data_IF_281968259111
#
_entry.id   IF_281968259111
#
_cell.length_a   1.000
_cell.length_b   1.000
_cell.length_c   1.000
_cell.angle_alpha   90.00
_cell.angle_beta   90.00
_cell.angle_gamma   90.00
#
_symmetry.space_group_name_H-M   'P 1'
#
loop_
_entity.id
_entity.type
_entity.pdbx_description
1 polymer ?
#
# COMPACT_ATOMS: atom_id res chain seq x y z
N UNK A 1 15.88 -0.64 -6.23
CA UNK A 1 15.31 -1.56 -5.29
C UNK A 1 13.46 -1.62 -5.33
N UNK A 2 13.05 -0.31 -4.59
CA UNK A 2 11.36 0.26 -4.66
C UNK A 2 10.94 -0.05 -6.14
N UNK A 3 11.87 0.54 -7.39
CA UNK A 3 11.28 0.46 -8.68
C UNK A 3 11.04 -1.34 -9.14
N UNK A 4 11.89 -2.11 -8.72
CA UNK A 4 11.19 -3.76 -9.03
C UNK A 4 10.41 -4.40 -8.12
N UNK A 5 9.79 -3.74 -7.00
CA UNK A 5 9.04 -3.62 -6.19
C UNK A 5 7.85 -3.30 -6.45
N UNK A 6 7.98 -2.29 -7.28
CA UNK A 6 6.74 -1.14 -8.05
C UNK A 6 6.51 -2.12 -8.65
N UNK A 7 7.36 -2.62 -9.88
CA UNK A 7 6.98 -3.20 -11.25
C UNK A 7 6.05 -4.70 -11.07
N UNK A 8 6.92 -5.43 -10.05
CA UNK A 8 6.34 -7.14 -9.67
C UNK A 8 5.34 -6.68 -9.38
N UNK A 9 4.67 -5.36 -8.64
CA UNK A 9 3.58 -5.04 -7.94
C UNK A 9 2.44 -4.83 -9.28
N UNK A 10 2.55 -3.72 -10.51
CA UNK A 10 1.86 -3.74 -11.21
C UNK A 10 2.24 -4.96 -12.26
N UNK A 11 3.15 -5.41 -12.42
CA UNK A 11 2.71 -7.14 -13.75
C UNK A 11 1.96 -8.06 -12.76
N UNK A 12 2.06 -8.12 -11.47
CA UNK A 12 1.02 -9.08 -10.80
C UNK A 12 -0.16 -8.69 -11.20
N UNK A 13 -0.76 -7.17 -10.71
CA UNK A 13 -1.53 -6.78 -11.17
C UNK A 13 -2.61 -6.96 -12.65
N UNK A 14 -1.80 -6.46 -13.77
CA UNK A 14 -1.42 -6.95 -14.85
C UNK A 14 -1.96 -8.13 -15.18
N UNK A 15 -1.17 -9.34 -14.84
CA UNK A 15 -1.11 -10.67 -15.05
C UNK A 15 -2.90 -11.38 -14.53
N UNK A 16 -3.21 -10.81 -13.03
CA UNK A 16 -4.90 -10.97 -12.66
C UNK A 16 -5.66 -10.70 -13.76
N UNK A 17 -5.56 -9.21 -13.94
CA UNK A 17 -6.39 -8.72 -14.57
C UNK A 17 -6.92 -9.63 -15.68
N UNK A 18 -5.75 -9.84 -16.56
CA UNK A 18 -5.62 -10.38 -17.43
C UNK A 18 -5.95 -11.71 -18.10
N UNK A 19 -6.39 -12.72 -16.39
CA UNK A 19 -6.70 -13.47 -16.10
C UNK A 19 -8.26 -14.01 -16.07
N UNK A 20 -8.80 -12.02 -15.80
CA UNK A 20 -10.21 -12.52 -15.41
C UNK A 20 -10.69 -11.88 -16.79
N UNK A 21 -10.27 -10.89 -17.29
CA UNK A 21 -10.67 -9.97 -18.69
C UNK A 21 -10.09 -10.12 -19.70
N UNK A 22 -10.43 -11.59 -20.72
CA UNK A 22 -9.96 -11.70 -21.95
C UNK A 22 -9.71 -10.27 -22.66
N UNK A 23 -9.40 -10.52 -23.80
CA UNK A 23 -8.65 -9.61 -25.00
C UNK A 23 -10.13 -9.06 -25.40
N UNK A 24 -10.01 -7.91 -26.04
CA UNK A 24 -11.64 -7.48 -26.77
C UNK A 24 -12.27 -8.24 -27.62
N UNK A 25 -12.10 -9.50 -28.14
CA UNK A 25 -12.25 -10.39 -28.61
C UNK A 25 -13.34 -11.13 -28.01
N UNK A 26 -13.42 -11.13 -26.87
CA UNK A 26 -14.20 -11.93 -26.18
C UNK A 26 -15.18 -11.26 -25.22
N UNK A 27 -15.24 -10.17 -25.59
CA UNK A 27 -15.84 -9.48 -24.32
C UNK A 27 -17.61 -9.40 -24.20
N UNK A 28 -17.87 -10.02 -25.43
CA UNK A 28 -19.47 -10.37 -25.69
C UNK A 28 -19.05 -11.52 -24.35
N UNK A 29 -18.43 -12.63 -24.02
CA UNK A 29 -18.63 -13.93 -23.43
C UNK A 29 -18.68 -13.52 -21.49
N UNK A 30 -17.76 -11.94 -21.16
CA UNK A 30 -17.39 -12.36 -20.14
C UNK A 30 -18.16 -11.18 -20.00
N UNK A 31 -18.86 -11.08 -18.23
CA UNK A 31 -19.59 -9.63 -17.90
C UNK A 31 -18.52 -8.71 -17.39
N UNK A 32 -17.94 -7.86 -17.76
CA UNK A 32 -16.72 -7.04 -17.52
C UNK A 32 -17.10 -6.31 -16.56
N UNK A 33 -18.33 -5.82 -16.31
CA UNK A 33 -18.39 -5.09 -14.96
C UNK A 33 -18.70 -5.66 -13.89
N UNK A 34 -19.52 -6.76 -14.11
CA UNK A 34 -19.13 -7.57 -12.47
C UNK A 34 -17.52 -8.13 -12.23
N UNK A 35 -16.98 -8.73 -13.30
CA UNK A 35 -15.68 -8.70 -13.12
C UNK A 35 -14.65 -7.82 -12.63
N UNK A 36 -14.70 -6.49 -13.09
CA UNK A 36 -14.02 -5.56 -12.79
C UNK A 36 -14.66 -4.90 -11.17
N UNK A 37 -15.97 -5.35 -11.10
CA UNK A 37 -16.46 -5.09 -9.67
C UNK A 37 -15.39 -5.92 -8.40
N UNK A 38 -15.73 -7.34 -8.82
CA UNK A 38 -15.04 -8.27 -8.36
C UNK A 38 -13.13 -8.01 -8.06
N UNK A 39 -12.70 -7.66 -8.45
CA UNK A 39 -11.55 -7.15 -8.56
C UNK A 39 -11.31 -5.89 -8.22
N UNK A 40 -11.80 -4.64 -8.29
CA UNK A 40 -11.82 -3.79 -7.35
C UNK A 40 -11.69 -4.24 -6.00
N UNK A 41 -12.97 -4.68 -5.34
CA UNK A 41 -13.42 -5.34 -4.06
C UNK A 41 -12.56 -5.64 -3.82
N UNK A 42 -11.64 -6.73 -4.34
CA UNK A 42 -10.80 -7.61 -3.90
C UNK A 42 -9.27 -7.10 -3.41
N UNK A 43 -9.05 -5.92 -4.58
CA UNK A 43 -7.85 -5.17 -4.33
C UNK A 43 -8.07 -3.79 -2.57
N UNK A 44 -9.35 -3.48 -2.94
CA UNK A 44 -9.65 -2.34 -1.94
C UNK A 44 -9.58 -3.03 -0.70
N UNK A 45 -9.83 -4.09 -0.55
CA UNK A 45 -9.76 -5.29 1.13
C UNK A 45 -7.96 -5.41 1.01
N UNK A 46 -7.53 -5.43 0.08
CA UNK A 46 -6.12 -5.94 0.44
C UNK A 46 -4.65 -5.40 0.51
N UNK A 47 -5.36 -3.99 0.28
CA UNK A 47 -4.60 -2.29 0.36
C UNK A 47 -5.21 -2.12 1.90
N UNK A 48 -6.33 -1.99 2.28
CA UNK A 48 -6.69 -1.75 3.64
C UNK A 48 -5.90 -2.45 4.46
N UNK A 49 -6.12 -4.12 4.30
CA UNK A 49 -5.69 -4.51 5.45
C UNK A 49 -4.11 -4.15 5.48
N UNK A 50 -3.16 -4.13 4.86
CA UNK A 50 -2.08 -4.29 4.34
C UNK A 50 -1.48 -2.96 5.38
N UNK A 51 -2.85 -1.55 4.49
CA UNK A 51 -2.52 -0.38 5.29
C UNK A 51 -2.88 -0.31 7.26
N UNK A 52 -3.74 -1.34 7.03
CA UNK A 52 -4.15 -1.50 8.60
C UNK A 52 -2.98 -1.80 9.22
N UNK A 53 -2.21 -3.11 9.17
CA UNK A 53 -1.37 -3.45 9.75
C UNK A 53 -0.11 -2.36 9.85
N UNK A 54 0.23 -1.92 8.77
CA UNK A 54 1.83 -1.03 8.69
C UNK A 54 1.07 0.28 10.16
N UNK A 55 0.14 0.96 10.08
CA UNK A 55 -0.52 1.85 11.00
C UNK A 55 -0.53 1.08 12.22
N UNK A 56 -0.99 -0.16 12.47
CA UNK A 56 -0.56 -0.77 13.70
C UNK A 56 0.96 -1.30 14.21
N UNK A 57 1.80 -1.23 13.06
CA UNK A 57 2.97 -1.75 13.49
C UNK A 57 3.56 -0.19 13.71
N UNK A 58 3.22 0.96 13.52
CA UNK A 58 3.54 2.37 13.28
C UNK A 58 3.35 2.68 14.68
N UNK A 59 1.52 2.72 15.31
CA UNK A 59 1.31 2.57 16.65
C UNK A 59 2.37 2.30 17.57
N UNK A 60 2.30 0.89 17.73
CA UNK A 60 2.82 -0.29 18.48
C UNK A 60 4.73 0.45 18.61
N UNK A 61 5.44 0.87 17.59
CA UNK A 61 6.30 1.07 17.21
C UNK A 61 6.63 2.56 18.27
N UNK A 62 6.05 3.33 18.00
CA UNK A 62 5.68 4.40 18.60
C UNK A 62 5.53 4.63 20.24
N UNK A 63 4.96 3.86 20.48
CA UNK A 63 4.38 3.51 21.82
C UNK A 63 5.56 3.13 22.90
N UNK A 64 6.42 2.37 22.12
CA UNK A 64 7.57 1.93 22.50
C UNK A 64 8.93 2.61 22.64
N UNK A 65 9.20 3.64 21.43
CA UNK A 65 10.09 4.09 21.28
C UNK A 65 10.32 5.41 22.51
N UNK A 66 8.42 6.08 22.47
CA UNK A 66 8.41 6.89 23.62
C UNK A 66 8.51 6.68 25.67
N UNK A 67 8.04 4.97 25.35
CA UNK A 67 8.58 4.20 26.62
C UNK A 67 9.85 4.22 26.97
N UNK A 68 10.37 3.97 26.12
CA UNK A 68 12.60 4.08 26.08
C UNK A 68 12.83 5.14 26.31
N UNK A 69 12.44 6.16 25.55
CA UNK A 69 12.78 7.30 25.87
C UNK A 69 12.78 8.08 27.18
N UNK A 70 11.50 8.03 27.94
CA UNK A 70 11.26 8.31 29.17
C UNK A 70 12.01 7.19 30.22
N UNK A 71 12.23 6.08 29.56
CA UNK A 71 12.99 5.43 31.01
C UNK A 71 14.59 6.00 30.72
N UNK A 72 14.95 6.04 29.79
CA UNK A 72 16.21 6.68 29.19
C UNK A 72 16.43 7.73 30.30
N UNK A 73 15.38 9.09 30.36
CA UNK A 73 15.55 10.35 30.87
C UNK A 73 15.28 9.80 32.55
N UNK A 74 14.82 9.21 33.02
CA UNK A 74 14.05 8.69 34.49
C UNK A 74 15.87 8.14 35.14
N UNK A 75 16.87 7.70 34.37
CA UNK A 75 17.96 6.65 34.78
C UNK A 75 19.11 7.72 35.16
N UNK A 76 18.88 8.99 35.08
CA UNK A 76 20.19 9.90 35.22
C UNK A 76 21.41 9.23 34.58
N UNK A 77 22.02 8.34 34.10
CA UNK A 77 22.90 7.95 33.21
C UNK A 77 23.60 8.44 31.72
N UNK A 78 24.23 9.66 32.11
CA UNK A 78 24.76 10.52 30.79
C UNK A 78 25.58 9.74 29.92
N UNK A 79 25.64 8.10 30.14
CA UNK A 79 26.79 7.80 29.25
C UNK A 79 26.39 6.32 28.92
N UNK A 80 25.21 5.91 29.12
CA UNK A 80 24.28 4.49 28.55
C UNK A 80 24.43 4.20 26.65
N UNK A 81 25.41 4.14 26.55
CA UNK A 81 25.89 4.18 24.87
C UNK A 81 25.05 2.97 24.21
N UNK A 82 24.46 1.85 24.95
CA UNK A 82 23.48 0.50 24.97
C UNK A 82 22.31 1.39 24.84
N UNK A 83 21.39 2.13 25.32
CA UNK A 83 20.64 2.76 25.91
C UNK A 83 20.20 3.94 24.45
N UNK A 84 21.04 4.87 24.01
CA UNK A 84 20.99 5.26 22.78
C UNK A 84 21.29 4.68 21.49
N UNK A 85 21.82 3.68 21.74
CA UNK A 85 21.77 2.46 20.77
C UNK A 85 20.61 1.76 20.12
N UNK A 86 20.16 1.84 20.79
CA UNK A 86 18.40 0.91 21.13
C UNK A 86 17.69 1.95 20.00
N UNK A 87 17.78 3.03 21.25
CA UNK A 87 16.97 4.34 21.07
C UNK A 87 16.61 4.62 19.13
N UNK A 88 18.48 4.81 18.82
CA UNK A 88 18.17 4.80 17.52
C UNK A 88 18.01 3.95 16.55
N UNK A 89 18.01 1.92 17.14
CA UNK A 89 17.43 1.12 15.95
C UNK A 89 16.18 1.52 15.71
N UNK A 90 15.18 1.32 17.14
CA UNK A 90 13.85 1.76 17.24
C UNK A 90 13.13 2.98 16.02
N UNK A 91 14.16 4.27 16.33
CA UNK A 91 13.57 5.73 15.20
C UNK A 91 13.93 5.11 14.03
N UNK A 92 14.56 4.14 13.51
CA UNK A 92 14.80 3.65 11.93
C UNK A 92 13.78 2.53 11.67
N UNK A 93 13.86 2.13 12.65
CA UNK A 93 12.72 0.77 12.55
C UNK A 93 11.26 1.70 12.46
N UNK A 94 11.12 2.78 13.10
CA UNK A 94 9.76 3.66 12.80
C UNK A 94 10.15 4.55 11.31
N UNK A 95 10.83 4.47 10.86
CA UNK A 95 10.94 5.60 9.66
C UNK A 95 10.43 4.62 8.79
N UNK A 96 11.44 3.07 8.60
CA UNK A 96 10.74 2.17 7.91
C UNK A 96 9.89 2.14 7.65
N UNK A 97 8.92 1.80 8.57
CA UNK A 97 6.56 1.69 8.80
C UNK A 97 6.74 2.76 8.11
N UNK A 98 7.41 4.38 8.43
CA UNK A 98 6.46 5.20 7.42
C UNK A 98 6.87 5.36 6.52
N UNK A 99 7.79 4.68 5.47
CA UNK A 99 8.20 4.83 4.23
C UNK A 99 7.44 3.72 3.39
N UNK A 100 7.42 2.76 4.27
CA UNK A 100 6.53 1.61 3.69
C UNK A 100 4.68 1.78 3.49
N UNK A 101 4.29 2.63 4.73
CA UNK A 101 2.81 3.37 4.85
C UNK A 101 2.85 4.28 3.19
N UNK A 102 4.22 5.30 3.09
CA UNK A 102 4.08 5.74 1.71
C UNK A 102 3.91 5.16 0.32
N UNK A 103 4.89 3.91 0.73
CA UNK A 103 4.68 3.37 -0.02
C UNK A 103 3.43 2.61 -0.88
N UNK A 104 2.79 2.15 0.14
CA UNK A 104 1.21 1.36 0.05
C UNK A 104 0.55 2.40 -0.92
N UNK A 105 0.10 4.10 -0.37
CA UNK A 105 -0.38 4.17 -1.05
C UNK A 105 0.29 4.74 -2.99
N UNK A 106 1.39 5.08 -3.19
CA UNK A 106 1.98 4.54 -4.31
C UNK A 106 1.32 3.44 -5.17
N UNK A 107 1.55 2.56 -4.22
CA UNK A 107 1.39 1.36 -5.18
C UNK A 107 -0.44 0.95 -5.31
N UNK A 108 -1.18 1.30 -4.17
CA UNK A 108 -2.29 1.11 -4.37
C UNK A 108 -3.18 1.96 -5.50
N UNK A 109 -2.29 3.24 -5.68
CA UNK A 109 -2.99 4.47 -6.43
C UNK A 109 -2.13 3.90 -8.45
N UNK A 110 -0.77 3.24 -8.48
CA UNK A 110 -0.95 2.32 -9.57
C UNK A 110 -1.66 1.41 -10.05
N UNK A 111 -1.85 0.62 -8.80
CA UNK A 111 -2.20 -0.60 -9.36
C UNK A 111 -3.97 -0.22 -9.63
N UNK A 112 -4.47 0.66 -8.83
CA UNK A 112 -6.22 1.29 -9.58
C UNK A 112 -5.98 1.92 -11.06
N UNK A 113 -4.99 2.65 -11.43
CA UNK A 113 -5.18 3.41 -12.57
C UNK A 113 -4.91 2.40 -13.63
N UNK A 114 -4.18 1.37 -13.34
CA UNK A 114 -4.24 0.12 -14.33
C UNK A 114 -5.59 -0.49 -14.18
N UNK A 115 -6.51 -0.59 -13.49
CA UNK A 115 -7.47 -1.16 -13.66
C UNK A 115 -8.68 -0.21 -14.21
N UNK A 116 -8.37 1.19 -13.86
CA UNK A 116 -9.15 2.29 -14.46
C UNK A 116 -9.41 1.98 -16.29
N UNK A 117 -7.72 2.09 -16.49
CA UNK A 117 -7.61 1.94 -17.80
C UNK A 117 -8.16 0.65 -18.56
N UNK A 118 -8.19 -0.46 -17.91
CA UNK A 118 -8.89 -1.53 -18.46
C UNK A 118 -10.31 -1.88 -18.19
N UNK A 119 -11.21 -1.04 -17.19
CA UNK A 119 -12.35 -1.43 -17.13
C UNK A 119 -13.47 -0.01 -17.11
N UNK A 120 -13.02 1.44 -17.45
CA UNK A 120 -13.28 2.68 -17.78
C UNK A 120 -14.50 2.19 -18.85
N UNK A 121 -14.47 1.18 -20.23
CA UNK A 121 -15.26 1.84 -20.67
C UNK A 121 -16.94 1.01 -20.55
N UNK A 122 -16.72 0.02 -19.04
CA UNK A 122 -17.77 -1.11 -18.89
C UNK A 122 -17.95 -1.19 -17.04
N UNK A 123 -17.52 0.09 -16.52
CA UNK A 123 -17.48 0.25 -15.22
C UNK A 123 -16.93 1.63 -14.48
N UNK A 124 -17.66 2.15 -13.58
CA UNK A 124 -17.47 3.31 -12.74
C UNK A 124 -17.63 2.40 -11.33
N UNK A 125 -16.80 3.34 -10.71
CA UNK A 125 -16.27 3.31 -9.20
C UNK A 125 -15.74 4.56 -8.80
N UNK A 126 -16.38 5.01 -7.32
CA UNK A 126 -15.58 6.03 -6.44
C UNK A 126 -14.08 5.75 -6.46
N UNK A 127 -13.68 4.96 -6.32
CA UNK A 127 -12.21 5.22 -6.25
C UNK A 127 -11.84 5.28 -7.51
N UNK A 128 -12.05 5.71 -8.93
CA UNK A 128 -11.89 5.81 -9.76
C UNK A 128 -11.56 7.40 -10.32
N UNK A 129 -12.67 8.22 -9.40
CA UNK A 129 -12.55 9.84 -9.79
C UNK A 129 -11.30 10.46 -9.89
N UNK A 130 -10.17 10.10 -8.93
CA UNK A 130 -9.12 10.59 -9.08
C UNK A 130 -8.52 10.43 -10.73
N UNK A 131 -8.78 8.99 -11.10
CA UNK A 131 -8.09 9.56 -12.80
C UNK A 131 -8.91 10.13 -14.00
N UNK A 132 -9.96 10.67 -13.48
CA UNK A 132 -11.25 10.56 -14.89
C UNK A 132 -10.26 12.41 -15.56
N UNK A 133 -9.60 13.11 -14.62
CA UNK A 133 -8.88 14.19 -15.28
C UNK A 133 -7.82 14.07 -15.83
N UNK A 134 -7.43 13.23 -16.14
CA UNK A 134 -6.17 12.59 -17.07
C UNK A 134 -6.56 12.20 -18.27
N UNK A 135 -7.96 12.55 -18.80
CA UNK A 135 -8.24 11.88 -19.78
C UNK A 135 -8.60 13.21 -20.76
N UNK A 136 -7.82 14.63 -20.16
CA UNK A 136 -7.94 15.42 -21.33
C UNK A 136 -6.73 15.86 -21.82
#
# INVERSE_FOLDING_TARGET
>A
RLLNLWRKSDDHVRYELNSELPTASFVSKVDYASKCNTFVNKMLMSHEKRTKAIRDCIKLSTEKLVALQRSSELSNNECNMEVTRDIQKRQLLLRQFQTELLNEEVIQTSAFKVIYERCREHFRHPVFDKFRDYDL
#
